data_IF_806125357983
#
_entry.id   IF_806125357983
#
_cell.length_a   1.000
_cell.length_b   1.000
_cell.length_c   1.000
_cell.angle_alpha   90.00
_cell.angle_beta   90.00
_cell.angle_gamma   90.00
#
_symmetry.space_group_name_H-M   'P 1'
#
loop_
_entity.id
_entity.type
_entity.pdbx_description
1 polymer ?
#
# COMPACT_ATOMS: atom_id res chain seq x y z
N UNK A 1 42.67 -60.04 -22.73
CA UNK A 1 44.02 -59.86 -22.10
C UNK A 1 43.87 -60.40 -20.76
N UNK A 2 45.25 -61.06 -20.81
CA UNK A 2 45.82 -61.53 -19.59
C UNK A 2 45.96 -60.76 -17.85
N UNK A 3 44.81 -60.48 -17.35
CA UNK A 3 45.08 -59.64 -16.29
C UNK A 3 45.78 -60.95 -15.81
N UNK A 4 46.70 -59.35 -14.62
CA UNK A 4 47.81 -59.92 -13.55
C UNK A 4 47.33 -59.58 -12.17
N UNK A 5 47.76 -60.18 -11.38
CA UNK A 5 48.19 -60.19 -9.85
C UNK A 5 48.62 -59.35 -9.34
N UNK A 6 49.53 -58.18 -9.67
CA UNK A 6 49.78 -56.92 -9.63
C UNK A 6 48.71 -55.99 -10.15
N UNK A 7 48.21 -55.93 -11.38
CA UNK A 7 47.31 -55.30 -11.65
C UNK A 7 45.64 -55.03 -10.99
N UNK A 8 45.26 -56.83 -10.56
CA UNK A 8 44.58 -56.90 -9.49
C UNK A 8 44.79 -55.88 -7.99
N UNK A 9 45.39 -56.46 -7.70
CA UNK A 9 46.41 -55.42 -6.25
C UNK A 9 46.13 -54.06 -6.34
N UNK A 10 46.72 -53.22 -7.63
CA UNK A 10 46.27 -51.93 -7.88
C UNK A 10 44.71 -51.86 -7.89
N UNK A 11 43.57 -52.05 -8.75
CA UNK A 11 42.89 -51.51 -9.12
C UNK A 11 41.65 -52.03 -8.01
N UNK A 12 41.87 -52.76 -7.30
CA UNK A 12 41.50 -53.84 -6.11
C UNK A 12 40.22 -52.25 -5.49
N UNK A 13 40.82 -51.28 -5.10
CA UNK A 13 39.88 -50.26 -4.82
C UNK A 13 38.71 -49.05 -5.70
N UNK A 14 39.61 -49.43 -6.43
CA UNK A 14 38.40 -49.21 -7.65
C UNK A 14 37.17 -50.42 -8.27
N UNK A 15 37.73 -51.61 -7.76
CA UNK A 15 36.71 -52.35 -7.80
C UNK A 15 35.80 -52.58 -6.55
N UNK A 16 35.92 -51.92 -5.58
CA UNK A 16 35.16 -52.36 -4.48
C UNK A 16 34.12 -51.05 -4.46
N UNK A 17 35.19 -49.82 -5.17
CA UNK A 17 34.21 -48.63 -5.03
C UNK A 17 33.22 -48.64 -6.36
N UNK A 18 33.28 -50.00 -7.46
CA UNK A 18 32.43 -49.77 -8.06
C UNK A 18 32.76 -48.84 -9.54
N UNK A 19 34.38 -48.50 -9.86
CA UNK A 19 34.46 -47.65 -10.93
C UNK A 19 35.09 -48.06 -11.84
N UNK A 20 35.14 -49.67 -12.28
CA UNK A 20 35.90 -50.36 -13.09
C UNK A 20 34.52 -50.58 -14.43
N UNK A 21 35.12 -50.41 -15.68
CA UNK A 21 34.39 -50.64 -16.83
C UNK A 21 33.99 -52.55 -16.46
N UNK A 22 32.64 -52.18 -17.15
CA UNK A 22 32.17 -53.69 -17.33
C UNK A 22 32.82 -54.74 -17.88
N UNK A 23 33.60 -54.55 -18.92
CA UNK A 23 34.66 -55.44 -19.03
C UNK A 23 35.78 -55.57 -18.74
N UNK A 24 36.21 -54.91 -18.20
CA UNK A 24 37.63 -54.69 -17.21
C UNK A 24 37.00 -55.45 -15.81
N UNK A 25 35.49 -55.68 -15.48
CA UNK A 25 35.22 -56.01 -14.14
C UNK A 25 35.25 -57.40 -14.30
N UNK A 26 34.46 -57.63 -15.13
CA UNK A 26 34.72 -59.28 -15.88
C UNK A 26 36.05 -60.02 -16.21
N UNK A 27 37.05 -59.15 -16.29
CA UNK A 27 38.33 -60.00 -16.75
C UNK A 27 38.91 -59.86 -15.19
N UNK A 28 38.59 -59.05 -14.55
CA UNK A 28 39.05 -58.84 -12.77
C UNK A 28 38.13 -60.38 -12.25
N UNK A 29 37.16 -60.60 -12.33
CA UNK A 29 36.28 -61.32 -11.79
C UNK A 29 37.05 -62.80 -11.79
N UNK A 30 37.09 -62.76 -13.54
CA UNK A 30 37.58 -64.28 -14.45
C UNK A 30 39.01 -64.26 -13.57
N UNK A 31 39.55 -63.47 -13.41
CA UNK A 31 41.39 -63.72 -12.58
C UNK A 31 41.21 -63.75 -10.80
N UNK A 32 39.96 -63.65 -10.10
CA UNK A 32 40.52 -63.95 -8.78
C UNK A 32 40.05 -64.75 -8.49
N UNK A 33 38.79 -65.61 -9.75
CA UNK A 33 38.40 -66.61 -9.30
C UNK A 33 39.67 -68.18 -9.85
N UNK A 34 39.97 -67.64 -10.81
CA UNK A 34 41.20 -68.83 -10.84
C UNK A 34 42.56 -68.30 -10.11
N UNK A 35 42.92 -66.89 -9.53
CA UNK A 35 44.17 -67.15 -8.66
C UNK A 35 43.94 -67.35 -7.67
N UNK A 36 44.62 -68.20 -6.96
CA UNK A 36 44.39 -69.03 -5.31
C UNK A 36 45.22 -68.01 -4.40
N UNK A 37 46.27 -66.61 -5.02
CA UNK A 37 46.49 -65.46 -4.14
C UNK A 37 45.53 -64.68 -3.85
N UNK A 38 44.82 -64.69 -5.45
CA UNK A 38 43.50 -62.87 -5.36
C UNK A 38 42.36 -63.50 -4.93
N UNK A 39 42.03 -64.37 -4.50
CA UNK A 39 40.72 -65.13 -4.02
C UNK A 39 40.77 -64.59 -2.68
N UNK A 40 41.56 -65.15 -1.78
CA UNK A 40 41.51 -64.81 -0.27
C UNK A 40 41.76 -63.35 0.24
N UNK A 41 42.54 -62.50 -0.59
CA UNK A 41 42.80 -60.82 -0.46
C UNK A 41 41.74 -60.70 -0.99
N UNK A 42 40.58 -60.64 -1.95
CA UNK A 42 39.70 -59.57 -2.34
C UNK A 42 38.23 -60.25 -1.52
N UNK A 43 38.14 -61.16 -0.74
CA UNK A 43 37.72 -61.68 -0.10
C UNK A 43 37.42 -61.28 1.67
N UNK A 44 39.35 -61.20 1.70
CA UNK A 44 39.55 -60.30 3.21
C UNK A 44 39.24 -58.62 3.32
N UNK A 45 39.48 -58.15 2.02
CA UNK A 45 39.03 -56.78 2.70
C UNK A 45 37.47 -56.12 2.03
N UNK A 46 37.10 -56.94 1.25
CA UNK A 46 35.01 -56.74 1.73
C UNK A 46 35.23 -57.38 2.34
N UNK A 47 35.01 -58.42 3.07
CA UNK A 47 34.78 -58.57 4.07
C UNK A 47 34.75 -58.03 5.59
N UNK A 48 35.78 -56.82 5.51
CA UNK A 48 36.34 -55.58 6.31
C UNK A 48 35.34 -54.59 6.28
N UNK A 49 35.39 -54.45 4.60
CA UNK A 49 34.81 -53.27 4.52
C UNK A 49 33.30 -53.97 4.67
N UNK A 50 32.81 -55.00 4.74
CA UNK A 50 31.32 -55.21 5.02
C UNK A 50 31.21 -55.25 6.60
N UNK A 51 32.11 -55.62 7.28
CA UNK A 51 32.48 -55.14 8.84
C UNK A 51 32.10 -53.56 9.48
N UNK A 52 32.80 -52.45 8.71
CA UNK A 52 32.82 -51.05 8.82
C UNK A 52 31.64 -50.34 8.24
N UNK A 53 31.09 -51.34 7.29
CA UNK A 53 29.91 -50.88 6.77
C UNK A 53 28.24 -51.01 8.30
N UNK A 54 29.11 -52.21 8.66
CA UNK A 54 27.86 -52.46 9.73
C UNK A 54 28.06 -51.30 11.43
N UNK A 55 29.28 -50.70 11.07
CA UNK A 55 29.19 -49.93 12.61
C UNK A 55 27.83 -48.57 12.00
N UNK A 56 27.45 -48.20 13.64
CA UNK A 56 27.00 -47.26 13.87
C UNK A 56 27.26 -46.34 12.70
N UNK A 57 26.17 -45.20 11.93
CA UNK A 57 26.42 -44.22 11.10
C UNK A 57 26.39 -43.33 12.15
N UNK A 58 27.87 -42.59 12.26
CA UNK A 58 28.02 -41.09 13.46
C UNK A 58 26.68 -40.18 12.46
N UNK A 59 25.96 -39.55 13.04
CA UNK A 59 24.60 -38.66 12.70
C UNK A 59 25.40 -37.06 12.45
N UNK A 60 25.62 -36.70 11.13
CA UNK A 60 26.36 -35.83 10.61
C UNK A 60 25.79 -34.54 11.48
N UNK A 61 26.28 -33.42 12.28
CA UNK A 61 25.85 -32.55 12.79
C UNK A 61 25.37 -31.51 11.89
N UNK A 62 24.23 -30.99 12.46
CA UNK A 62 23.51 -29.96 11.53
C UNK A 62 23.80 -28.90 11.22
N UNK A 63 24.85 -28.76 11.55
CA UNK A 63 25.75 -27.07 11.24
C UNK A 63 26.48 -27.81 9.89
N UNK A 64 26.98 -29.06 9.48
CA UNK A 64 27.70 -29.03 8.39
C UNK A 64 26.33 -29.13 7.40
N UNK A 65 25.04 -29.65 7.25
CA UNK A 65 24.31 -29.33 6.03
C UNK A 65 24.21 -28.21 6.18
N UNK A 66 23.99 -27.25 6.58
CA UNK A 66 23.75 -25.64 6.77
C UNK A 66 24.77 -24.97 6.29
N UNK A 67 26.21 -25.65 6.00
CA UNK A 67 27.11 -24.97 5.72
C UNK A 67 27.26 -25.33 4.17
N UNK A 68 27.35 -26.95 4.15
CA UNK A 68 27.34 -27.55 2.47
C UNK A 68 26.21 -26.43 1.82
N UNK A 69 25.01 -26.32 1.84
CA UNK A 69 23.67 -25.74 1.09
C UNK A 69 24.49 -24.15 1.29
N UNK A 70 25.12 -23.38 2.03
CA UNK A 70 25.37 -22.14 1.69
C UNK A 70 26.79 -22.24 0.73
N UNK A 71 27.52 -23.03 0.62
CA UNK A 71 28.72 -23.16 -0.16
C UNK A 71 28.12 -24.05 -1.79
N UNK A 72 26.91 -24.95 -1.78
CA UNK A 72 26.66 -25.27 -3.24
C UNK A 72 25.55 -24.35 -3.52
N UNK A 73 24.62 -23.53 -2.63
CA UNK A 73 23.17 -23.05 -3.43
C UNK A 73 23.39 -21.40 -3.23
N UNK A 74 24.64 -21.08 -2.72
CA UNK A 74 24.44 -19.28 -2.36
C UNK A 74 23.67 -18.77 -1.08
N UNK A 75 24.14 -17.86 -0.82
CA UNK A 75 23.40 -17.50 0.25
C UNK A 75 21.47 -17.57 0.62
N UNK A 76 21.07 -17.91 1.35
CA UNK A 76 19.94 -18.15 1.27
C UNK A 76 18.76 -17.28 1.12
N UNK A 77 19.68 -15.95 1.60
CA UNK A 77 18.91 -14.42 1.69
C UNK A 77 18.28 -14.05 0.30
N UNK A 78 19.41 -14.32 -0.69
CA UNK A 78 18.87 -13.79 -1.96
C UNK A 78 18.16 -15.01 -2.74
N UNK A 79 18.64 -15.89 -2.53
CA UNK A 79 16.88 -16.56 -2.83
C UNK A 79 15.59 -16.55 -2.27
N UNK A 80 15.60 -16.37 -0.92
CA UNK A 80 14.37 -15.77 -0.15
C UNK A 80 13.93 -14.00 -0.71
N UNK A 81 14.43 -13.54 -0.52
CA UNK A 81 14.64 -12.13 -1.06
C UNK A 81 13.88 -12.25 -3.01
N UNK A 82 14.60 -13.05 -3.80
CA UNK A 82 14.43 -13.17 -5.11
C UNK A 82 12.80 -14.06 -5.49
N UNK A 83 11.99 -14.95 -4.19
CA UNK A 83 11.02 -15.31 -4.14
C UNK A 83 10.34 -14.53 -3.82
N UNK A 84 10.23 -14.03 -2.25
CA UNK A 84 9.50 -12.94 -2.10
C UNK A 84 9.29 -11.74 -3.31
N UNK A 85 10.24 -11.07 -3.64
CA UNK A 85 9.94 -10.60 -4.64
C UNK A 85 9.20 -11.15 -6.47
N UNK A 86 9.53 -12.29 -6.60
CA UNK A 86 8.71 -13.15 -7.64
C UNK A 86 7.02 -13.12 -7.29
N UNK A 87 6.69 -13.66 -5.78
CA UNK A 87 5.41 -13.45 -5.07
C UNK A 87 5.23 -12.17 -5.19
N UNK A 88 5.36 -11.18 -5.11
CA UNK A 88 4.87 -10.04 -5.54
C UNK A 88 5.04 -9.51 -6.89
N UNK A 89 5.50 -9.78 -7.51
CA UNK A 89 5.50 -9.97 -9.34
C UNK A 89 4.73 -11.00 -9.72
N UNK A 90 3.42 -11.36 -8.99
CA UNK A 90 2.28 -11.97 -9.55
C UNK A 90 1.20 -11.26 -10.17
N UNK A 91 0.63 -10.84 -11.16
CA UNK A 91 0.40 -9.91 -12.24
C UNK A 91 -1.09 -9.51 -11.56
N UNK A 92 -1.68 -10.39 -10.26
CA UNK A 92 -2.83 -9.73 -9.67
C UNK A 92 -2.54 -7.87 -8.59
N UNK A 93 -1.10 -8.11 -8.28
CA UNK A 93 -0.74 -7.15 -7.55
C UNK A 93 -0.20 -5.87 -8.38
N UNK A 94 -0.34 -6.32 -9.86
CA UNK A 94 0.37 -5.35 -10.35
C UNK A 94 -0.89 -4.06 -10.73
N UNK A 95 -2.63 -4.75 -10.96
CA UNK A 95 -3.50 -4.07 -10.84
C UNK A 95 -3.76 -3.12 -9.69
N UNK A 96 -3.36 -3.98 -8.80
CA UNK A 96 -3.59 -2.75 -7.25
C UNK A 96 -2.64 -2.09 -6.83
N UNK A 97 -1.31 -2.21 -7.79
CA UNK A 97 -0.24 -1.08 -7.59
C UNK A 97 -0.48 0.30 -8.41
N UNK A 98 -1.19 -0.03 -10.08
CA UNK A 98 -1.63 0.75 -10.38
C UNK A 98 -2.78 1.69 -10.14
N UNK A 99 -3.53 1.12 -9.55
CA UNK A 99 -4.62 1.67 -9.32
C UNK A 99 -4.65 2.71 -8.24
N UNK A 100 -3.85 2.42 -7.35
CA UNK A 100 -3.09 3.13 -6.19
C UNK A 100 -2.35 4.03 -6.64
N UNK A 101 -1.06 3.61 -7.18
CA UNK A 101 -0.16 5.58 -8.04
C UNK A 101 -1.06 5.96 -9.06
N UNK A 102 -2.06 5.54 -9.43
CA UNK A 102 -2.85 6.39 -10.34
C UNK A 102 -4.23 7.49 -9.60
N UNK A 103 -4.45 7.20 -8.47
CA UNK A 103 -5.00 7.29 -7.93
C UNK A 103 -4.40 8.37 -6.93
N UNK A 104 -3.22 8.50 -6.51
CA UNK A 104 -2.03 9.18 -5.68
C UNK A 104 -1.79 10.22 -6.67
N UNK A 105 -1.68 9.93 -7.56
CA UNK A 105 -1.49 10.98 -8.77
C UNK A 105 -2.36 11.59 -8.95
N UNK A 106 -3.52 11.63 -9.11
CA UNK A 106 -4.44 12.44 -9.51
C UNK A 106 -4.64 13.55 -8.26
N UNK A 107 -4.83 12.75 -6.86
CA UNK A 107 -4.61 13.62 -5.48
C UNK A 107 -3.34 14.66 -5.74
N UNK A 108 -2.28 14.46 -5.81
CA UNK A 108 -1.25 15.16 -6.17
C UNK A 108 -1.44 16.24 -7.16
N UNK A 109 -1.70 15.88 -8.69
CA UNK A 109 -2.25 16.88 -9.49
C UNK A 109 -3.39 17.91 -8.91
N UNK A 110 -4.53 17.59 -8.02
CA UNK A 110 -5.70 18.57 -7.22
C UNK A 110 -4.82 19.13 -6.35
N UNK A 111 -4.26 18.56 -5.43
CA UNK A 111 -3.02 19.71 -4.42
C UNK A 111 -2.48 20.77 -5.02
N UNK A 112 -1.92 20.65 -6.12
CA UNK A 112 -1.20 21.86 -7.14
C UNK A 112 -0.22 21.63 -7.02
N UNK A 113 0.65 20.39 -7.04
CA UNK A 113 1.86 19.64 -6.80
C UNK A 113 2.38 19.82 -8.38
N UNK A 114 3.40 20.92 -8.39
CA UNK A 114 4.17 20.95 -9.94
C UNK A 114 5.30 20.47 -10.08
N UNK A 115 4.87 18.94 -11.18
CA UNK A 115 6.05 17.73 -11.54
C UNK A 115 7.46 19.05 -11.82
N UNK A 116 7.00 20.32 -12.41
CA UNK A 116 8.16 21.12 -12.98
C UNK A 116 9.46 21.72 -12.25
N UNK A 117 8.77 21.52 -10.93
CA UNK A 117 9.40 22.38 -9.78
C UNK A 117 9.38 21.81 -8.39
N UNK A 118 9.52 20.39 -7.88
CA UNK A 118 9.15 20.29 -7.00
C UNK A 118 9.77 20.73 -5.52
N UNK A 119 8.48 21.54 -4.84
CA UNK A 119 8.67 21.95 -3.86
C UNK A 119 8.56 20.99 -2.50
N UNK A 120 9.08 20.56 -0.90
CA UNK A 120 8.91 20.07 0.16
C UNK A 120 7.94 20.64 0.39
N UNK A 121 7.32 21.83 0.50
CA UNK A 121 6.65 23.15 0.62
C UNK A 121 5.17 22.84 0.43
N UNK A 122 4.78 22.53 -1.00
CA UNK A 122 3.85 22.06 -1.67
C UNK A 122 3.32 21.10 -1.01
N UNK A 123 3.83 19.66 -0.21
CA UNK A 123 3.61 18.72 0.38
C UNK A 123 2.85 19.36 2.08
N UNK A 124 3.33 20.75 2.49
CA UNK A 124 2.81 21.18 3.90
C UNK A 124 1.10 21.34 4.43
N UNK A 125 0.88 20.18 5.22
CA UNK A 125 -0.83 20.32 5.41
C UNK A 125 -1.39 21.50 5.09
N UNK A 126 -0.61 22.81 5.65
CA UNK A 126 -1.12 24.24 5.51
C UNK A 126 -1.69 24.51 3.96
N UNK A 127 -0.63 24.71 3.15
CA UNK A 127 -0.61 25.12 1.91
C UNK A 127 -1.49 24.37 1.31
N UNK A 128 -1.96 22.87 1.35
CA UNK A 128 -2.77 21.67 0.94
C UNK A 128 -4.65 22.51 1.18
N UNK A 129 -4.36 22.86 2.75
CA UNK A 129 -5.85 23.38 3.11
C UNK A 129 -6.30 24.49 2.57
N UNK A 130 -5.24 25.67 2.22
CA UNK A 130 -5.36 26.94 1.97
C UNK A 130 -5.72 27.09 0.63
N UNK A 131 -5.05 26.18 -0.33
CA UNK A 131 -5.19 26.00 -1.68
C UNK A 131 -6.83 25.43 -1.52
N UNK A 132 -6.82 24.14 -0.89
CA UNK A 132 -8.34 23.63 -1.22
C UNK A 132 -9.34 24.89 -0.67
N UNK A 133 -9.32 25.99 0.05
CA UNK A 133 -10.29 26.50 0.66
C UNK A 133 -10.63 27.54 -0.48
N UNK A 134 -9.70 27.84 -0.78
CA UNK A 134 -9.97 28.77 -1.95
C UNK A 134 -10.70 28.74 -3.51
N UNK A 135 -10.60 27.09 -3.65
CA UNK A 135 -11.20 26.42 -4.78
C UNK A 135 -12.62 25.99 -4.67
N UNK A 136 -12.93 25.85 -3.49
CA UNK A 136 -14.03 25.29 -2.51
C UNK A 136 -15.44 26.91 -2.93
N UNK A 137 -14.82 27.79 -2.33
CA UNK A 137 -15.42 28.91 -2.81
C UNK A 137 -15.56 29.68 -4.00
N UNK A 138 -14.74 29.70 -5.22
CA UNK A 138 -14.67 29.20 -6.65
C UNK A 138 -15.99 28.50 -6.84
N UNK A 139 -15.97 27.38 -6.78
CA UNK A 139 -16.77 25.99 -7.13
C UNK A 139 -18.11 26.69 -6.47
N UNK A 140 -18.38 27.07 -5.17
CA UNK A 140 -19.36 27.66 -4.60
C UNK A 140 -20.22 28.94 -5.61
N UNK A 141 -19.57 29.62 -5.72
CA UNK A 141 -19.60 30.89 -6.33
C UNK A 141 -20.49 30.79 -8.04
N UNK A 142 -19.64 29.69 -8.77
CA UNK A 142 -20.07 29.23 -9.98
C UNK A 142 -21.60 28.31 -9.62
N UNK A 143 -21.56 27.31 -8.77
CA UNK A 143 -22.65 26.76 -8.66
C UNK A 143 -23.92 27.34 -8.32
N UNK A 144 -23.68 28.61 -7.25
CA UNK A 144 -24.74 29.60 -6.94
C UNK A 144 -25.21 30.33 -8.15
N UNK A 145 -24.42 31.04 -8.56
CA UNK A 145 -24.45 31.42 -10.29
C UNK A 145 -25.34 30.78 -11.33
N UNK A 146 -24.95 29.55 -11.20
CA UNK A 146 -25.66 28.71 -11.96
C UNK A 146 -27.36 28.40 -11.69
N UNK A 147 -27.32 28.33 -10.56
CA UNK A 147 -28.64 27.91 -10.28
C UNK A 147 -29.40 28.91 -10.01
N UNK A 148 -29.03 30.62 -9.95
CA UNK A 148 -29.90 31.60 -9.90
C UNK A 148 -30.04 31.99 -11.50
N UNK A 149 -29.36 31.65 -12.86
CA UNK A 149 -29.53 31.76 -13.67
C UNK A 149 -30.38 30.98 -14.49
N UNK A 150 -30.62 29.89 -13.62
CA UNK A 150 -32.07 29.13 -14.33
C UNK A 150 -32.83 29.82 -14.26
N UNK A 151 -33.72 30.17 -15.86
CA UNK A 151 -34.89 30.85 -15.83
C UNK A 151 -36.42 30.17 -14.99
N UNK A 152 -36.25 29.00 -14.50
CA UNK A 152 -37.63 28.16 -13.81
C UNK A 152 -37.09 29.19 -12.36
N UNK A 153 -35.94 29.58 -11.97
CA UNK A 153 -36.03 30.39 -10.95
C UNK A 153 -36.75 31.67 -10.64
N UNK A 154 -35.66 32.48 -12.02
CA UNK A 154 -36.93 33.66 -12.40
C UNK A 154 -38.21 33.68 -12.47
N UNK A 155 -39.15 32.65 -13.02
CA UNK A 155 -40.16 32.08 -13.05
C UNK A 155 -41.03 31.90 -11.79
N UNK A 156 -40.54 31.47 -10.97
CA UNK A 156 -41.12 31.62 -10.05
C UNK A 156 -40.89 32.87 -8.93
N UNK A 157 -39.59 33.15 -9.01
CA UNK A 157 -39.71 34.65 -8.42
C UNK A 157 -40.55 35.69 -8.49
N UNK A 158 -40.75 35.73 -10.16
CA UNK A 158 -41.61 37.13 -10.90
C UNK A 158 -43.23 36.37 -10.64
N UNK A 159 -43.59 35.33 -10.29
CA UNK A 159 -44.84 35.00 -10.14
C UNK A 159 -45.07 35.28 -8.15
N UNK A 160 -44.13 35.13 -7.67
CA UNK A 160 -44.24 35.65 -6.08
C UNK A 160 -44.53 37.12 -5.83
N UNK A 161 -43.42 37.67 -6.77
CA UNK A 161 -43.82 38.90 -6.76
C UNK A 161 -44.68 39.56 -7.50
N UNK A 162 -44.90 39.13 -8.34
CA UNK A 162 -46.79 39.51 -8.65
C UNK A 162 -48.02 39.50 -7.78
N UNK A 163 -47.68 38.62 -6.90
CA UNK A 163 -48.18 37.84 -6.07
C UNK A 163 -48.69 39.22 -4.47
N UNK A 164 -47.51 39.49 -4.56
CA UNK A 164 -46.88 40.22 -3.32
C UNK A 164 -47.06 41.59 -3.79
N UNK A 165 -47.01 41.97 -5.08
CA UNK A 165 -47.76 43.34 -5.84
C UNK A 165 -49.22 43.72 -5.87
N UNK A 166 -49.93 42.43 -5.51
CA UNK A 166 -51.25 42.73 -5.43
C UNK A 166 -51.70 42.17 -4.68
N UNK A 167 -52.78 42.76 -3.99
CA UNK A 167 -52.94 42.28 -2.38
C UNK A 167 -54.66 42.02 -2.82
N UNK A 168 -55.27 42.15 -4.03
CA UNK A 168 -56.29 41.96 -4.28
C UNK A 168 -56.71 40.31 -4.86
N UNK A 169 -55.52 39.85 -5.42
CA UNK A 169 -55.87 37.95 -4.86
C UNK A 169 -56.00 37.48 -4.01
N UNK A 170 -55.31 38.05 -2.96
CA UNK A 170 -55.16 37.03 -1.33
C UNK A 170 -56.67 36.62 -1.02
N UNK A 171 -57.60 37.33 -2.00
CA UNK A 171 -59.25 37.58 -0.99
C UNK A 171 -60.16 36.28 -1.24
N UNK A 172 -59.63 35.79 -2.47
CA UNK A 172 -60.68 34.44 -3.37
C UNK A 172 -60.11 33.26 -2.77
N UNK A 173 -58.60 32.74 -2.49
CA UNK A 173 -58.96 31.58 -1.99
C UNK A 173 -58.32 31.02 -0.41
N UNK A 174 -58.94 31.83 0.74
CA UNK A 174 -58.80 31.15 2.20
C UNK A 174 -60.60 31.14 2.58
N UNK A 175 -60.86 29.80 2.89
CA UNK A 175 -62.09 29.80 3.94
C UNK A 175 -61.64 30.24 5.43
N UNK A 176 -62.67 31.15 5.47
CA UNK A 176 -62.35 31.89 7.08
C UNK A 176 -62.97 30.97 8.12
N UNK A 177 -61.74 30.90 8.97
CA UNK A 177 -61.80 30.25 10.30
C UNK A 177 -61.26 31.02 11.28
N UNK A 178 -61.27 31.96 12.41
CA UNK A 178 -60.59 32.54 12.93
C UNK A 178 -61.65 32.66 14.51
N UNK A 179 -60.76 32.24 15.08
CA UNK A 179 -60.96 33.31 16.26
C UNK A 179 -60.05 34.31 16.88
N UNK A 180 -60.30 35.54 17.08
CA UNK A 180 -59.83 36.44 17.51
C UNK A 180 -59.02 36.54 18.87
N UNK A 181 -57.82 36.99 18.90
CA UNK A 181 -57.23 37.33 19.97
C UNK A 181 -57.02 38.65 19.86
N UNK A 182 -57.12 40.04 20.93
CA UNK A 182 -56.64 41.78 20.50
C UNK A 182 -55.49 42.46 21.01
N UNK A 183 -55.55 43.59 20.44
CA UNK A 183 -54.37 44.34 20.11
C UNK A 183 -53.31 45.02 21.30
N UNK A 184 -52.09 44.82 21.34
CA UNK A 184 -51.34 45.64 22.14
C UNK A 184 -50.14 46.35 21.05
N UNK A 185 -50.22 47.86 21.06
CA UNK A 185 -49.59 48.98 21.44
C UNK A 185 -48.74 49.02 20.08
N UNK A 186 -49.01 50.07 19.14
CA UNK A 186 -48.40 50.94 18.34
C UNK A 186 -47.41 51.67 18.83
N UNK A 187 -45.54 51.83 18.41
CA UNK A 187 -44.96 53.13 18.63
C UNK A 187 -44.16 53.05 17.63
N UNK A 188 -44.61 54.10 16.71
CA UNK A 188 -43.87 54.65 15.72
C UNK A 188 -42.85 55.19 15.48
N UNK A 189 -42.22 55.06 14.99
CA UNK A 189 -40.77 56.39 14.37
C UNK A 189 -40.24 55.56 13.84
N UNK A 190 -40.35 56.09 12.28
CA UNK A 190 -39.43 56.01 11.20
C UNK A 190 -39.67 57.26 11.05
N UNK A 191 -38.35 57.85 10.22
CA UNK A 191 -37.92 59.11 9.73
C UNK A 191 -37.04 57.92 8.61
N UNK A 192 -37.96 58.03 7.26
CA UNK A 192 -36.75 57.84 6.23
C UNK A 192 -35.85 58.48 5.21
N UNK A 193 -35.02 58.12 5.27
CA UNK A 193 -34.12 58.42 3.88
C UNK A 193 -32.54 58.26 4.25
N UNK A 194 -31.80 58.39 2.82
CA UNK A 194 -32.07 57.42 1.62
C UNK A 194 -31.45 56.33 1.54
N UNK A 195 -31.63 55.51 0.54
CA UNK A 195 -30.56 54.57 -0.15
C UNK A 195 -29.16 54.64 -0.63
N UNK A 196 -28.24 54.31 -0.02
CA UNK A 196 -26.82 54.82 -0.75
C UNK A 196 -25.95 53.59 -0.16
N UNK A 197 -25.72 52.38 -0.48
CA UNK A 197 -24.68 52.00 -0.67
C UNK A 197 -23.34 51.87 0.28
N UNK A 198 -22.79 51.07 1.60
CA UNK A 198 -21.90 50.97 1.62
C UNK A 198 -22.26 48.85 2.49
N UNK A 199 -22.33 48.08 2.28
CA UNK A 199 -22.60 46.90 2.78
C UNK A 199 -20.67 46.06 2.67
N UNK A 200 -19.69 46.74 2.73
CA UNK A 200 -18.70 46.07 3.45
C UNK A 200 -18.08 46.65 4.43
N UNK A 201 -18.59 47.07 5.37
CA UNK A 201 -18.15 47.55 6.19
C UNK A 201 -18.90 47.04 7.99
N UNK A 202 -19.91 46.14 7.91
CA UNK A 202 -20.47 45.67 8.57
C UNK A 202 -19.73 43.70 8.97
N UNK A 203 -19.04 42.81 8.18
CA UNK A 203 -18.21 41.95 8.28
C UNK A 203 -17.22 42.21 9.13
N UNK A 204 -16.00 43.39 9.18
CA UNK A 204 -15.11 43.61 10.04
C UNK A 204 -15.40 43.78 11.49
N UNK A 205 -16.75 44.10 12.16
CA UNK A 205 -16.89 44.06 13.35
C UNK A 205 -17.40 43.35 14.22
N UNK A 206 -18.27 42.11 13.32
CA UNK A 206 -18.29 40.83 13.83
C UNK A 206 -17.07 39.90 14.08
N UNK A 207 -16.13 39.55 13.06
CA UNK A 207 -14.88 38.75 13.08
C UNK A 207 -14.26 38.95 14.38
N UNK A 208 -14.10 40.35 14.91
CA UNK A 208 -13.73 40.61 16.47
C UNK A 208 -14.23 40.09 17.56
N UNK A 209 -15.43 39.74 17.77
CA UNK A 209 -15.91 39.58 18.63
C UNK A 209 -15.80 37.67 18.87
N UNK A 210 -15.75 36.84 17.54
CA UNK A 210 -15.57 35.66 17.98
C UNK A 210 -13.73 35.51 18.20
N UNK A 211 -12.42 36.34 18.74
CA UNK A 211 -11.59 36.08 18.57
C UNK A 211 -11.15 35.81 20.44
N UNK A 212 -12.06 35.80 21.18
CA UNK A 212 -12.25 35.71 22.68
C UNK A 212 -12.47 34.41 23.41
N UNK A 213 -12.99 33.28 21.97
CA UNK A 213 -13.54 32.02 22.67
C UNK A 213 -12.98 31.20 22.30
N UNK A 214 -12.13 30.09 22.70
CA UNK A 214 -11.46 29.13 22.30
C UNK A 214 -9.84 28.89 23.33
N UNK A 215 -10.21 29.04 24.71
CA UNK A 215 -8.74 27.84 25.43
C UNK A 215 -9.37 26.73 25.77
N UNK A 216 -9.03 26.34 24.63
CA UNK A 216 -8.49 24.53 25.04
C UNK A 216 -8.21 23.91 24.17
N UNK A 217 -7.25 23.30 23.50
CA UNK A 217 -6.37 22.27 22.93
C UNK A 217 -5.56 22.24 23.26
N UNK A 218 -4.44 22.68 23.90
CA UNK A 218 -2.68 22.56 24.01
C UNK A 218 -2.88 21.85 25.48
N UNK A 219 -2.90 20.18 25.01
CA UNK A 219 -2.66 19.62 26.12
C UNK A 219 -2.32 17.95 25.62
N UNK A 220 -0.82 17.39 25.66
CA UNK A 220 -0.89 15.69 25.26
C UNK A 220 -0.20 15.98 24.04
N UNK A 221 0.88 15.86 23.62
CA UNK A 221 1.98 15.08 23.83
C UNK A 221 3.05 15.20 24.21
N UNK A 222 3.46 14.57 25.48
CA UNK A 222 4.25 13.61 25.45
C UNK A 222 6.05 13.32 24.59
N UNK A 223 7.18 13.27 24.44
CA UNK A 223 7.79 13.04 25.82
C UNK A 223 9.38 12.67 24.82
N UNK A 224 10.16 12.80 25.76
CA UNK A 224 11.25 12.04 25.25
C UNK A 224 12.39 12.59 23.66
N UNK A 225 13.93 13.50 24.20
CA UNK A 225 15.31 12.85 24.27
C UNK A 225 15.58 13.86 23.90
N UNK A 226 17.32 14.08 24.87
CA UNK A 226 18.39 14.04 24.93
C UNK A 226 18.73 13.67 23.30
N UNK A 227 20.13 13.74 23.23
CA UNK A 227 21.77 14.10 23.98
C UNK A 227 21.57 15.17 24.38
#
# INVERSE_FOLDING_TARGET
>A
MTWTCEQTEARLSDYLDGLLEPAEQAAFDLHVNACARCTPLVASVSHLLGSLRKLEQVEPSPRLVNSILTVTQGPETWRNAKRWLRGLQSPRFVYSAVSVAATFILLLTASGFNWRKPKLADLAPATIYRNADSRIHLIYARSAKFVSDLRVVYEIQSRINETEQNPALREETIPQSSPKKEPGSTDNTNPSSPKQQNRANEIGRNLRVLACEFPVLSGSLADRRVP
#
